data_IF_950562064330
#
_entry.id   IF_950562064330
#
_cell.length_a   1.000
_cell.length_b   1.000
_cell.length_c   1.000
_cell.angle_alpha   90.00
_cell.angle_beta   90.00
_cell.angle_gamma   90.00
#
_symmetry.space_group_name_H-M   'P 1'
#
loop_
_entity.id
_entity.type
_entity.pdbx_description
1 polymer ?
#
# COMPACT_ATOMS: atom_id res chain seq x y z
N UNK A 1 9.32 4.99 -0.72
CA UNK A 1 9.64 4.30 1.14
C UNK A 1 11.13 4.01 0.84
N UNK A 2 11.37 2.76 0.46
CA UNK A 2 12.79 2.02 0.38
C UNK A 2 13.90 3.07 0.19
N UNK A 3 13.48 3.84 -0.78
CA UNK A 3 14.91 5.14 -0.61
C UNK A 3 15.16 6.34 -0.10
N UNK A 4 14.13 6.28 1.10
CA UNK A 4 13.80 7.75 1.75
C UNK A 4 14.93 7.90 2.83
N UNK A 5 15.49 6.48 3.71
CA UNK A 5 16.47 6.66 4.53
C UNK A 5 17.84 6.59 3.79
N UNK A 6 17.78 4.91 3.12
CA UNK A 6 19.08 4.80 2.20
C UNK A 6 19.80 5.84 1.72
N UNK A 7 19.34 6.60 1.47
CA UNK A 7 19.49 7.59 0.22
C UNK A 7 20.94 8.66 1.23
N UNK A 8 19.60 8.84 2.34
CA UNK A 8 20.30 9.78 3.14
C UNK A 8 21.95 9.27 4.39
N UNK A 9 21.80 7.90 4.26
CA UNK A 9 22.56 7.34 5.02
C UNK A 9 23.82 7.20 4.38
N UNK A 10 23.79 7.04 2.98
CA UNK A 10 24.54 7.20 1.84
C UNK A 10 25.50 8.77 1.82
N UNK A 11 24.22 9.61 1.72
CA UNK A 11 24.90 11.15 0.85
C UNK A 11 25.28 11.77 2.62
N UNK A 12 25.45 10.94 3.90
CA UNK A 12 25.98 11.59 5.18
C UNK A 12 25.16 12.80 5.55
N UNK A 13 24.13 13.13 5.16
CA UNK A 13 22.89 13.95 5.43
C UNK A 13 22.41 13.90 6.25
N UNK A 14 22.12 12.67 7.10
CA UNK A 14 21.75 12.23 8.04
C UNK A 14 22.40 12.72 9.06
N UNK A 15 23.67 12.92 9.71
CA UNK A 15 24.16 13.72 10.17
C UNK A 15 24.26 14.85 10.75
N UNK A 16 23.55 15.70 9.92
CA UNK A 16 23.22 17.17 9.59
C UNK A 16 22.27 17.37 10.20
N UNK A 17 20.90 16.21 10.00
CA UNK A 17 19.75 16.71 10.08
C UNK A 17 20.01 16.53 11.54
N UNK A 18 20.56 15.50 12.56
CA UNK A 18 20.15 15.51 14.37
C UNK A 18 21.62 15.90 14.72
N UNK A 19 21.66 16.78 14.50
CA UNK A 19 22.75 18.12 15.00
C UNK A 19 21.68 19.18 15.69
N UNK A 20 20.40 19.15 15.39
CA UNK A 20 18.96 19.68 15.66
C UNK A 20 18.55 18.81 16.79
N UNK A 21 17.76 19.76 17.69
CA UNK A 21 17.25 18.92 18.88
C UNK A 21 15.98 18.00 18.15
N UNK A 22 15.72 17.59 17.59
CA UNK A 22 14.95 16.50 16.92
C UNK A 22 15.06 14.79 17.83
N UNK A 23 13.57 14.34 18.02
CA UNK A 23 14.66 12.99 18.72
C UNK A 23 14.00 12.14 17.57
N UNK A 24 15.12 11.29 17.42
CA UNK A 24 15.13 10.27 16.44
C UNK A 24 14.13 9.79 15.59
N UNK A 25 12.74 9.29 17.19
CA UNK A 25 11.29 8.78 16.65
C UNK A 25 10.64 9.78 16.14
N UNK A 26 11.07 10.89 16.44
CA UNK A 26 9.67 12.03 15.67
C UNK A 26 10.50 11.85 14.26
N UNK A 27 11.68 11.72 13.78
CA UNK A 27 12.20 11.75 11.99
C UNK A 27 11.59 10.73 11.69
N UNK A 28 11.94 9.67 12.00
CA UNK A 28 11.35 8.30 11.24
C UNK A 28 9.60 8.69 11.31
N UNK A 29 9.05 8.89 12.23
CA UNK A 29 7.61 9.02 11.72
C UNK A 29 7.14 10.33 10.36
N UNK A 30 8.02 11.09 10.68
CA UNK A 30 8.17 12.27 10.03
C UNK A 30 8.20 11.59 7.98
N UNK A 31 8.74 10.93 8.06
CA UNK A 31 9.43 10.22 6.98
C UNK A 31 8.24 8.57 6.37
N UNK A 32 8.00 8.27 7.47
CA UNK A 32 6.40 7.43 7.12
C UNK A 32 5.34 8.29 6.25
N UNK A 33 5.60 9.25 7.25
CA UNK A 33 3.94 10.38 6.90
C UNK A 33 4.06 10.78 5.48
N UNK A 34 5.28 11.44 5.38
CA UNK A 34 5.74 11.98 3.88
C UNK A 34 5.82 10.64 2.79
N UNK A 35 6.25 9.26 3.35
CA UNK A 35 5.84 8.45 2.17
C UNK A 35 4.63 8.20 2.22
N UNK A 36 4.11 8.01 2.88
CA UNK A 36 2.17 7.35 2.77
C UNK A 36 1.64 8.31 2.26
N UNK A 37 1.91 10.02 2.33
CA UNK A 37 1.47 11.39 1.75
C UNK A 37 1.89 10.88 0.05
N UNK A 38 2.66 10.48 -0.15
CA UNK A 38 3.59 10.70 -1.49
C UNK A 38 2.70 9.45 -2.22
N UNK A 39 2.48 8.33 -1.79
CA UNK A 39 1.99 7.38 -2.16
C UNK A 39 0.16 7.46 -2.33
N UNK A 40 0.09 7.67 -1.35
CA UNK A 40 -1.43 8.64 -1.89
C UNK A 40 -1.81 9.39 -2.68
N UNK A 41 -0.59 10.47 -2.79
CA UNK A 41 -0.83 11.47 -4.05
C UNK A 41 -1.10 10.81 -5.67
N UNK A 42 -0.28 10.20 -5.59
CA UNK A 42 0.34 9.10 -6.98
C UNK A 42 -1.37 7.97 -7.36
N UNK A 43 -1.44 7.67 -5.95
CA UNK A 43 -2.61 6.89 -6.43
C UNK A 43 -3.81 7.38 -6.78
N UNK A 44 -3.77 8.81 -6.12
CA UNK A 44 -5.05 9.79 -6.47
C UNK A 44 -5.02 10.40 -7.77
N UNK A 45 -3.91 10.25 -8.54
CA UNK A 45 -3.50 10.82 -9.50
C UNK A 45 -3.75 9.61 -10.48
N UNK A 46 -3.32 8.65 -10.59
CA UNK A 46 -3.95 7.75 -11.42
C UNK A 46 -5.01 6.97 -11.28
N UNK A 47 -5.65 6.98 -10.50
CA UNK A 47 -7.22 6.91 -10.38
C UNK A 47 -7.80 8.25 -11.02
N UNK A 48 -7.45 9.88 -10.71
CA UNK A 48 -8.12 10.63 -11.76
C UNK A 48 -8.09 10.49 -13.11
N UNK A 49 -6.68 9.61 -13.28
CA UNK A 49 -6.38 9.72 -15.38
C UNK A 49 -6.88 8.22 -15.68
N UNK A 50 -7.34 7.53 -14.74
CA UNK A 50 -8.68 5.83 -15.03
C UNK A 50 -9.49 6.41 -15.25
N UNK A 51 -10.37 7.17 -14.45
CA UNK A 51 -11.64 8.17 -14.14
C UNK A 51 -12.01 8.99 -15.55
N UNK A 52 -11.20 9.88 -15.73
CA UNK A 52 -10.97 10.97 -17.23
C UNK A 52 -11.18 9.82 -18.11
N UNK A 53 -10.25 9.13 -18.42
CA UNK A 53 -10.12 8.07 -19.74
C UNK A 53 -11.47 7.42 -19.74
N UNK A 54 -12.10 6.91 -18.52
CA UNK A 54 -13.53 6.42 -18.87
C UNK A 54 -14.58 7.18 -19.22
N UNK A 55 -14.51 8.49 -18.69
CA UNK A 55 -15.59 9.79 -18.77
C UNK A 55 -15.68 9.77 -20.47
N UNK A 56 -14.23 9.85 -20.82
CA UNK A 56 -13.59 10.37 -22.18
C UNK A 56 -14.56 9.47 -23.04
N UNK A 57 -14.05 8.23 -22.79
CA UNK A 57 -14.84 7.07 -23.77
C UNK A 57 -16.24 6.61 -23.85
N UNK A 58 -16.92 7.63 -22.91
CA UNK A 58 -18.42 7.27 -22.79
C UNK A 58 -18.76 6.13 -22.16
N UNK A 59 -18.19 4.76 -21.90
CA UNK A 59 -18.62 3.37 -21.86
C UNK A 59 -18.68 3.15 -20.32
N UNK A 60 -19.37 4.01 -19.69
CA UNK A 60 -20.26 4.29 -17.99
C UNK A 60 -21.29 3.11 -18.94
N UNK A 61 -21.94 2.57 -19.24
CA UNK A 61 -23.15 1.86 -19.14
C UNK A 61 -23.56 1.10 -18.11
N UNK A 62 -23.89 1.20 -17.38
CA UNK A 62 -24.44 -0.37 -16.68
C UNK A 62 -23.96 -1.47 -17.12
N UNK A 63 -23.81 -2.85 -15.85
CA UNK A 63 -23.87 -3.57 -16.72
C UNK A 63 -25.32 -4.85 -16.88
N UNK A 64 -25.56 -4.84 -18.64
CA UNK A 64 -26.91 -5.39 -18.77
C UNK A 64 -26.70 -7.02 -18.95
N UNK A 65 -27.66 -7.94 -18.97
CA UNK A 65 -27.52 -9.12 -19.48
C UNK A 65 -28.99 -9.59 -19.41
N UNK A 66 -28.95 -10.24 -20.69
CA UNK A 66 -30.66 -10.67 -21.14
C UNK A 66 -31.47 -9.60 -21.15
N UNK A 67 -31.52 -8.38 -21.30
CA UNK A 67 -31.69 -7.10 -21.55
C UNK A 67 -32.37 -6.76 -19.79
N UNK A 68 -32.29 -7.09 -18.81
CA UNK A 68 -31.87 -7.17 -17.48
C UNK A 68 -30.93 -6.30 -16.75
N UNK A 69 -31.40 -5.06 -16.12
CA UNK A 69 -29.69 -4.20 -15.57
C UNK A 69 -29.50 -5.25 -14.65
N UNK A 70 -28.09 -5.64 -14.20
CA UNK A 70 -27.54 -6.38 -13.46
C UNK A 70 -26.91 -5.36 -12.28
N UNK A 71 -26.22 -4.42 -13.09
CA UNK A 71 -25.74 -3.28 -12.03
C UNK A 71 -25.79 -2.16 -12.57
N UNK A 72 -26.27 -1.11 -11.96
CA UNK A 72 -26.79 0.40 -12.24
C UNK A 72 -25.13 1.08 -12.47
N UNK A 73 -25.32 1.87 -13.20
CA UNK A 73 -23.80 3.03 -13.18
C UNK A 73 -23.25 3.44 -11.83
N UNK A 74 -24.52 4.09 -10.88
CA UNK A 74 -24.45 4.29 -9.17
C UNK A 74 -23.65 3.21 -8.53
N UNK A 75 -23.94 2.11 -8.94
CA UNK A 75 -23.44 0.80 -7.75
C UNK A 75 -21.79 0.57 -8.40
N UNK A 76 -21.71 0.81 -9.87
CA UNK A 76 -20.06 0.76 -9.98
C UNK A 76 -19.26 1.92 -9.79
N UNK A 77 -20.14 2.87 -9.70
CA UNK A 77 -19.26 4.21 -9.09
C UNK A 77 -19.16 4.07 -8.08
N UNK A 78 -19.58 3.98 -7.04
CA UNK A 78 -19.60 3.02 -5.55
C UNK A 78 -18.72 2.35 -5.68
N UNK A 79 -18.76 1.22 -6.44
CA UNK A 79 -17.87 0.35 -6.24
C UNK A 79 -16.25 0.16 -6.12
N UNK A 80 -16.11 1.36 -7.58
CA UNK A 80 -14.91 2.13 -7.93
C UNK A 80 -14.44 2.77 -6.86
N UNK A 81 -15.09 3.89 -5.90
CA UNK A 81 -14.97 4.42 -4.81
C UNK A 81 -14.18 3.73 -3.71
N UNK A 82 -15.03 2.43 -3.44
CA UNK A 82 -14.94 1.89 -2.46
C UNK A 82 -13.49 1.20 -2.28
N UNK A 83 -13.47 0.58 -3.62
CA UNK A 83 -12.25 0.08 -4.31
C UNK A 83 -11.10 1.09 -3.60
N UNK A 84 -11.08 2.04 -4.34
CA UNK A 84 -10.06 3.46 -4.08
C UNK A 84 -9.46 3.47 -2.64
N UNK A 85 -10.76 3.63 -1.69
CA UNK A 85 -10.52 4.13 -0.51
C UNK A 85 -10.25 2.39 0.14
N UNK A 86 -10.19 1.24 -0.35
CA UNK A 86 -9.92 0.38 0.31
C UNK A 86 -8.37 0.30 0.00
N UNK A 87 -8.18 0.63 -1.31
CA UNK A 87 -6.53 0.46 -1.43
C UNK A 87 -5.51 1.45 -0.92
N UNK A 88 -5.99 2.22 -0.27
CA UNK A 88 -5.42 3.24 0.84
C UNK A 88 -4.67 2.20 1.83
N UNK A 89 -5.30 1.15 2.51
CA UNK A 89 -4.82 0.00 3.67
C UNK A 89 -3.57 -0.50 3.09
N UNK A 90 -3.84 -1.25 1.79
CA UNK A 90 -2.46 -2.35 1.52
C UNK A 90 -1.19 -1.16 1.20
N UNK A 91 -1.80 0.09 0.78
CA UNK A 91 -0.72 0.76 0.14
C UNK A 91 0.06 1.61 1.40
N UNK A 92 -0.66 1.80 2.60
CA UNK A 92 -0.12 1.77 4.19
C UNK A 92 0.93 1.05 4.54
N UNK A 93 0.42 0.04 4.25
CA UNK A 93 1.15 -1.09 5.01
C UNK A 93 2.40 -1.30 4.09
N UNK A 94 2.08 -1.27 2.55
CA UNK A 94 3.51 -1.20 1.98
C UNK A 94 4.20 -0.37 1.85
N UNK A 95 3.95 0.80 2.15
CA UNK A 95 5.02 2.50 2.74
C UNK A 95 5.78 2.33 3.95
N UNK A 96 4.72 1.68 5.42
CA UNK A 96 5.61 1.38 6.39
C UNK A 96 6.47 0.45 5.87
N UNK A 97 6.32 -0.97 5.64
CA UNK A 97 7.31 -2.26 4.87
C UNK A 97 8.37 -1.61 4.67
N UNK A 98 8.13 -0.76 3.19
CA UNK A 98 9.31 -0.20 2.37
C UNK A 98 10.66 0.89 3.25
N UNK A 99 9.94 1.36 4.29
CA UNK A 99 10.34 2.17 5.43
C UNK A 99 11.27 1.49 6.44
N UNK A 100 10.55 0.27 6.65
CA UNK A 100 11.03 -0.45 7.80
C UNK A 100 12.40 -0.80 6.69
N UNK A 101 12.50 -1.64 6.09
CA UNK A 101 13.66 -2.22 5.19
C UNK A 101 14.43 -1.09 4.65
N UNK A 102 14.28 0.09 4.56
CA UNK A 102 15.08 1.43 4.58
C UNK A 102 16.33 1.74 6.08
N UNK A 103 15.64 1.35 6.89
CA UNK A 103 16.23 1.48 8.39
C UNK A 103 17.28 0.38 8.49
N UNK A 104 16.76 -0.93 7.86
CA UNK A 104 17.76 -2.01 8.08
C UNK A 104 18.70 -2.12 6.86
N UNK A 105 18.93 -1.73 6.02
CA UNK A 105 19.59 -1.45 4.97
C UNK A 105 20.47 -0.39 4.74
N UNK A 106 21.77 -0.18 4.74
CA UNK A 106 22.60 1.12 4.88
C UNK A 106 22.58 1.25 3.20
N UNK A 107 22.43 0.59 2.81
CA UNK A 107 22.99 0.91 0.92
C UNK A 107 22.01 1.02 -0.02
N UNK A 108 21.23 1.78 -0.84
CA UNK A 108 19.86 2.62 -1.60
C UNK A 108 19.79 0.86 -2.47
N UNK A 109 20.58 0.96 -2.95
CA UNK A 109 20.79 -0.28 -4.10
C UNK A 109 19.98 -1.70 -3.30
N UNK A 110 20.74 -1.83 -2.30
CA UNK A 110 20.41 -3.17 -1.20
C UNK A 110 19.19 -3.23 -0.72
N UNK A 111 18.51 -2.06 -0.36
CA UNK A 111 17.43 -2.18 0.23
C UNK A 111 16.33 -1.42 -0.78
N UNK A 112 16.37 -1.32 -2.00
CA UNK A 112 15.45 -1.46 -3.06
C UNK A 112 15.06 -2.81 -3.52
N UNK A 113 16.11 -3.60 -3.45
CA UNK A 113 16.78 -4.68 -4.05
C UNK A 113 15.99 -5.90 -2.86
N UNK A 114 15.96 -5.77 -2.17
CA UNK A 114 15.61 -6.41 -0.82
C UNK A 114 14.45 -6.10 -0.57
N UNK A 115 13.92 -4.93 -0.79
CA UNK A 115 12.35 -4.63 -0.66
C UNK A 115 11.19 -5.27 -1.57
N UNK A 116 11.76 -5.62 -2.72
CA UNK A 116 11.54 -5.88 -4.06
C UNK A 116 11.04 -7.74 -3.48
N UNK A 117 12.48 -8.00 -3.32
CA UNK A 117 12.97 -9.52 -3.56
C UNK A 117 12.05 -10.11 -2.06
N UNK A 118 12.11 -9.18 -0.97
CA UNK A 118 11.23 -10.05 0.29
C UNK A 118 9.53 -9.70 -0.29
N UNK A 119 8.66 -8.58 -1.31
CA UNK A 119 8.08 -8.68 -1.30
C UNK A 119 7.40 -10.01 -2.44
N UNK A 120 8.06 -10.05 -3.03
CA UNK A 120 7.69 -11.35 -4.33
C UNK A 120 8.14 -12.86 -3.60
N UNK A 121 8.68 -12.67 -2.86
CA UNK A 121 8.39 -14.23 -1.31
C UNK A 121 7.47 -14.17 -0.53
N UNK A 122 7.02 -12.79 -0.01
CA UNK A 122 5.99 -13.15 1.19
C UNK A 122 4.39 -13.36 0.12
N UNK A 123 4.77 -12.81 -0.98
CA UNK A 123 3.63 -13.22 -2.18
C UNK A 123 3.45 -14.85 -2.85
N UNK A 124 4.78 -15.10 -2.92
CA UNK A 124 4.86 -16.49 -3.47
C UNK A 124 4.26 -17.38 -2.05
N UNK A 125 4.66 -17.31 -0.93
CA UNK A 125 4.95 -18.18 -0.05
C UNK A 125 3.29 -18.03 0.70
N UNK A 126 2.39 -17.02 0.27
CA UNK A 126 1.46 -16.91 0.88
C UNK A 126 -0.22 -17.90 0.53
N UNK A 127 0.15 -18.61 -0.83
CA UNK A 127 -0.59 -19.65 -1.29
C UNK A 127 -0.12 -21.06 -0.42
N UNK A 128 1.29 -21.96 -0.38
CA UNK A 128 1.68 -23.23 0.50
C UNK A 128 1.46 -23.01 1.67
N UNK A 129 0.96 -22.24 2.42
CA UNK A 129 1.48 -21.22 3.73
C UNK A 129 -0.31 -21.38 3.96
N UNK A 130 -1.19 -21.55 3.32
CA UNK A 130 -2.58 -21.12 3.38
C UNK A 130 -2.56 -19.38 4.46
N UNK A 131 -1.70 -18.38 4.31
CA UNK A 131 -2.00 -17.27 4.89
C UNK A 131 -2.45 -16.16 4.26
N UNK A 132 -3.12 -16.75 3.15
CA UNK A 132 -3.76 -15.46 2.51
C UNK A 132 -4.51 -14.10 2.97
N UNK A 133 -5.19 -14.74 4.18
CA UNK A 133 -5.91 -13.97 5.10
C UNK A 133 -5.82 -12.89 5.97
N UNK A 134 -4.36 -13.50 5.91
CA UNK A 134 -3.12 -12.81 7.21
C UNK A 134 -2.37 -11.99 6.45
N UNK A 135 -1.58 -11.87 5.41
CA UNK A 135 -0.93 -11.76 4.54
C UNK A 135 -1.37 -10.27 3.43
N UNK A 136 -0.69 -8.88 4.03
CA UNK A 136 -1.00 -7.90 3.65
C UNK A 136 -1.22 -7.58 1.77
N UNK A 137 0.13 -8.15 1.68
CA UNK A 137 0.25 -8.05 -0.11
C UNK A 137 -1.04 -9.30 -0.60
N UNK A 138 -1.93 -9.58 -0.07
CA UNK A 138 -3.23 -10.56 -0.60
C UNK A 138 -4.30 -9.26 -1.11
N UNK A 139 -4.29 -8.06 -0.03
CA UNK A 139 -5.10 -6.89 -0.24
C UNK A 139 -5.12 -5.91 -1.13
N UNK A 140 -3.49 -5.99 -1.88
CA UNK A 140 -3.04 -5.56 -2.97
C UNK A 140 -4.21 -5.87 -3.93
N UNK A 141 -4.62 -6.54 -4.57
CA UNK A 141 -5.46 -7.30 -5.77
C UNK A 141 -7.12 -7.35 -5.24
N UNK A 142 -6.91 -7.55 -3.57
CA UNK A 142 -8.68 -7.43 -3.20
C UNK A 142 -9.42 -6.55 -4.02
N UNK A 143 -9.06 -5.34 -4.00
CA UNK A 143 -10.76 -4.03 -4.62
C UNK A 143 -10.60 -4.47 -6.05
N UNK A 144 -9.57 -4.21 -6.65
CA UNK A 144 -9.33 -4.62 -8.21
C UNK A 144 -10.39 -5.35 -8.41
N UNK A 145 -10.20 -7.08 -7.82
CA UNK A 145 -10.52 -8.33 -7.84
C UNK A 145 -12.60 -8.26 -7.90
N UNK A 146 -12.50 -7.65 -6.42
CA UNK A 146 -14.27 -7.01 -6.57
C UNK A 146 -14.73 -6.42 -7.76
N UNK A 147 -14.53 -5.26 -7.86
CA UNK A 147 -14.48 -4.37 -9.19
C UNK A 147 -15.07 -5.25 -10.23
N UNK A 148 -13.86 -5.72 -10.58
CA UNK A 148 -13.91 -6.49 -12.19
C UNK A 148 -14.91 -7.69 -12.30
N UNK A 149 -15.10 -8.63 -10.95
CA UNK A 149 -16.07 -9.32 -10.80
C UNK A 149 -17.39 -8.83 -10.91
N UNK A 150 -17.80 -7.59 -10.47
CA UNK A 150 -19.30 -6.34 -10.49
C UNK A 150 -18.76 -6.00 -11.92
N UNK A 151 -18.01 -5.96 -12.45
CA UNK A 151 -18.26 -5.29 -14.32
C UNK A 151 -18.51 -5.97 -15.09
N UNK A 152 -17.91 -7.86 -14.89
CA UNK A 152 -18.55 -8.99 -15.63
C UNK A 152 -19.68 -9.78 -14.84
N UNK A 153 -21.03 -8.94 -13.79
CA UNK A 153 -21.99 -9.56 -13.69
C UNK A 153 -21.37 -10.65 -12.54
N UNK A 154 -21.02 -10.41 -11.68
CA UNK A 154 -20.46 -11.91 -10.68
C UNK A 154 -20.87 -11.05 -8.97
N UNK A 155 -21.63 -11.65 -8.98
CA UNK A 155 -21.99 -11.15 -7.66
C UNK A 155 -21.10 -11.87 -6.47
N UNK A 156 -20.35 -10.64 -6.55
CA UNK A 156 -19.18 -10.58 -5.28
C UNK A 156 -19.28 -9.84 -4.32
N UNK A 157 -19.11 -10.43 -2.76
CA UNK A 157 -19.16 -9.67 -1.08
C UNK A 157 -18.17 -9.05 -0.71
N UNK A 158 -18.44 -7.17 -1.20
CA UNK A 158 -17.38 -6.65 -0.19
C UNK A 158 -16.90 -6.91 1.50
N UNK A 159 -17.86 -7.62 1.88
CA UNK A 159 -17.65 -8.25 3.21
C UNK A 159 -18.05 -9.90 2.98
N UNK A 160 -16.74 -10.61 4.04
CA UNK A 160 -15.82 -10.59 5.07
C UNK A 160 -14.75 -9.62 4.65
N UNK A 161 -14.01 -9.69 3.33
CA UNK A 161 -12.76 -9.12 3.21
C UNK A 161 -12.31 -7.61 3.49
N UNK A 162 -13.28 -7.03 3.28
CA UNK A 162 -12.63 -5.74 4.10
C UNK A 162 -12.16 -5.68 5.56
N UNK A 163 -13.09 -6.76 6.51
CA UNK A 163 -12.78 -6.88 7.95
C UNK A 163 -11.01 -7.27 7.56
N UNK A 164 -10.43 -8.32 7.42
CA UNK A 164 -9.99 -9.21 7.26
C UNK A 164 -8.92 -7.97 6.80
N UNK A 165 -9.11 -7.59 5.36
CA UNK A 165 -7.94 -6.38 5.20
C UNK A 165 -7.48 -5.01 5.92
N UNK A 166 -8.42 -4.81 6.66
CA UNK A 166 -8.36 -3.90 8.08
C UNK A 166 -7.57 -4.63 8.81
N UNK A 167 -7.52 -5.57 8.98
CA UNK A 167 -7.29 -6.35 10.21
C UNK A 167 -5.71 -6.55 9.60
N UNK A 168 -5.39 -7.14 8.71
CA UNK A 168 -4.29 -7.73 7.88
C UNK A 168 -3.28 -6.55 8.08
N UNK A 169 -3.71 -5.70 7.57
CA UNK A 169 -2.70 -4.21 7.00
C UNK A 169 -2.71 -3.53 8.33
N UNK A 170 -2.95 -3.12 9.24
CA UNK A 170 -3.00 -2.46 10.37
C UNK A 170 -2.07 -3.48 11.41
N UNK A 171 -2.10 -4.27 11.53
CA UNK A 171 -1.58 -5.54 11.53
C UNK A 171 -0.27 -5.41 11.15
N UNK A 172 0.38 -5.24 10.18
CA UNK A 172 1.52 -5.10 9.35
C UNK A 172 2.31 -3.75 9.66
N UNK A 173 1.37 -2.78 9.32
CA UNK A 173 1.82 -1.61 9.52
C UNK A 173 2.35 -1.34 11.04
N UNK A 174 1.14 -1.89 12.54
CA UNK A 174 1.70 -1.73 13.82
C UNK A 174 3.23 -2.56 13.99
N UNK A 175 3.16 -3.61 12.94
CA UNK A 175 4.44 -4.34 13.47
C UNK A 175 5.87 -4.21 12.80
N UNK A 176 5.55 -3.63 11.22
CA UNK A 176 6.74 -2.87 10.70
C UNK A 176 7.03 -1.66 11.57
N UNK A 177 6.12 -0.44 11.78
CA UNK A 177 6.40 0.32 12.41
C UNK A 177 6.89 0.57 13.89
N UNK A 178 6.58 -0.67 14.50
CA UNK A 178 7.35 -1.11 16.19
C UNK A 178 8.94 -1.75 15.79
N UNK A 179 9.13 -2.54 14.65
CA UNK A 179 10.17 -2.75 14.49
C UNK A 179 11.48 -1.80 13.81
N UNK A 180 10.97 -0.77 13.22
CA UNK A 180 11.38 0.22 12.56
C UNK A 180 11.87 1.51 13.42
N UNK A 181 10.85 1.37 14.47
CA UNK A 181 11.67 2.24 15.87
C UNK A 181 12.32 1.73 16.44
N UNK A 182 11.85 0.18 16.82
CA UNK A 182 13.37 -0.05 18.19
C UNK A 182 14.63 -0.38 17.37
N UNK A 183 15.09 -0.33 15.87
CA UNK A 183 16.25 -0.93 14.86
C UNK A 183 16.57 0.37 15.31
N UNK A 184 16.32 1.43 14.79
CA UNK A 184 16.23 3.08 14.53
C UNK A 184 16.91 3.62 16.14
N UNK A 185 16.42 3.76 16.77
CA UNK A 185 16.48 3.73 17.96
C UNK A 185 18.10 3.28 18.84
N UNK A 186 18.19 1.39 17.91
CA UNK A 186 19.61 1.18 18.86
C UNK A 186 20.45 1.03 18.23
N UNK A 187 20.20 1.95 16.68
CA UNK A 187 21.58 2.40 15.58
C UNK A 187 22.06 3.38 16.14
N UNK A 188 23.51 3.18 16.36
CA UNK A 188 24.49 4.23 16.49
C UNK A 188 24.60 4.75 14.83
N UNK A 189 24.93 5.77 14.94
CA UNK A 189 24.72 6.93 13.62
C UNK A 189 26.10 7.37 14.29
N UNK A 190 27.05 7.01 12.86
CA UNK A 190 28.60 7.58 13.46
C UNK A 190 28.30 9.11 12.87
#
# INVERSE_FOLDING_TARGET
>A
GALTLSAEYTSGALRFMLVRPLRRVEYLYAKILVTVFYAVTLTTLAVTAAWVVIVLKGDLAGVYYGGEVLFTNMEIVRDYALGCLTYLLPLSAAATYAVFLSTVVRNTGTAVGSAIGLWVVFDALKYPLRLEQFMFTSYTEFPWRVFVQHCQGIDSYWRPGIFYCVGSCLAAVLVFLSAASLIFRRQDIP
#
